data_IF_698837588989
#
_entry.id   IF_698837588989
#
_cell.length_a   1.000
_cell.length_b   1.000
_cell.length_c   1.000
_cell.angle_alpha   90.00
_cell.angle_beta   90.00
_cell.angle_gamma   90.00
#
_symmetry.space_group_name_H-M   'P 1'
#
loop_
_entity.id
_entity.type
_entity.pdbx_description
1 polymer ?
#
# COMPACT_ATOMS: atom_id res chain seq x y z
N UNK A 1 11.74 -77.22 3.43
CA UNK A 1 13.00 -77.19 3.86
C UNK A 1 13.78 -75.45 3.23
N UNK A 2 14.39 -75.15 4.29
CA UNK A 2 15.08 -73.56 3.79
C UNK A 2 14.26 -72.12 3.62
N UNK A 3 13.75 -71.71 4.73
CA UNK A 3 13.37 -70.61 5.43
C UNK A 3 14.72 -69.23 4.68
N UNK A 4 14.41 -68.60 3.86
CA UNK A 4 15.09 -67.50 3.75
C UNK A 4 14.87 -65.98 4.26
N UNK A 5 15.80 -65.39 5.46
CA UNK A 5 15.41 -64.42 5.96
C UNK A 5 16.16 -63.35 5.22
N UNK A 6 15.18 -62.62 4.48
CA UNK A 6 15.29 -61.07 3.58
C UNK A 6 15.88 -59.94 4.86
N UNK A 7 17.05 -59.94 5.21
CA UNK A 7 17.11 -58.69 6.22
C UNK A 7 17.38 -57.39 5.14
N UNK A 8 16.58 -56.56 5.38
CA UNK A 8 16.41 -55.46 4.95
C UNK A 8 17.27 -54.69 5.83
N UNK A 9 18.51 -53.89 5.34
CA UNK A 9 19.40 -53.02 5.93
C UNK A 9 18.90 -51.79 5.27
N UNK A 10 18.37 -50.73 6.05
CA UNK A 10 17.84 -49.62 6.03
C UNK A 10 18.44 -48.72 5.62
N UNK A 11 19.30 -48.29 4.33
CA UNK A 11 20.00 -47.28 4.44
C UNK A 11 19.42 -46.41 4.57
N UNK A 12 19.42 -45.52 5.69
CA UNK A 12 19.47 -43.99 5.91
C UNK A 12 20.40 -43.29 5.25
N UNK A 13 19.77 -42.82 4.02
CA UNK A 13 20.73 -41.93 3.41
C UNK A 13 20.07 -40.51 4.08
N UNK A 14 21.15 -40.17 5.10
CA UNK A 14 20.70 -38.43 5.81
C UNK A 14 21.42 -38.25 4.38
N UNK A 15 20.27 -37.39 3.84
CA UNK A 15 20.38 -36.58 2.37
C UNK A 15 20.71 -35.21 3.40
N UNK A 16 22.27 -34.60 3.42
CA UNK A 16 22.35 -33.39 3.61
C UNK A 16 22.18 -32.40 2.59
N UNK A 17 21.20 -31.94 2.82
CA UNK A 17 20.47 -30.65 2.05
C UNK A 17 21.17 -29.72 2.11
N UNK A 18 22.58 -29.33 1.92
CA UNK A 18 23.12 -28.00 1.47
C UNK A 18 22.00 -27.49 1.20
N UNK A 19 21.25 -26.81 1.96
CA UNK A 19 20.44 -25.31 1.93
C UNK A 19 20.81 -24.97 1.45
N UNK A 20 20.83 -24.58 0.14
CA UNK A 20 20.78 -23.34 -0.80
C UNK A 20 20.11 -22.33 -0.06
N UNK A 21 20.43 -21.24 0.08
CA UNK A 21 20.57 -19.67 0.99
C UNK A 21 19.24 -18.89 0.42
N UNK A 22 17.94 -18.95 0.48
CA UNK A 22 17.53 -18.05 -0.60
C UNK A 22 17.71 -16.52 -0.45
N UNK A 23 18.39 -16.16 -1.26
CA UNK A 23 17.75 -14.71 -1.70
C UNK A 23 16.88 -13.88 -1.24
N UNK A 24 16.58 -12.93 -1.03
CA UNK A 24 15.26 -12.42 -0.37
C UNK A 24 14.86 -11.35 -1.80
N UNK A 25 14.16 -11.84 -2.49
CA UNK A 25 13.93 -11.09 -3.39
C UNK A 25 12.85 -9.76 -2.82
N UNK A 26 13.11 -8.73 -3.54
CA UNK A 26 12.37 -7.45 -3.17
C UNK A 26 11.54 -7.28 -4.13
N UNK A 27 10.05 -7.59 -3.95
CA UNK A 27 8.87 -7.54 -5.59
C UNK A 27 7.42 -7.49 -4.56
N UNK A 28 6.83 -6.61 -5.02
CA UNK A 28 7.03 -5.40 -5.98
C UNK A 28 7.64 -4.57 -6.24
N UNK A 29 8.36 -4.17 -7.07
CA UNK A 29 8.78 -2.61 -7.00
C UNK A 29 7.49 -2.10 -7.16
N UNK A 30 7.84 -0.78 -5.99
CA UNK A 30 6.20 -0.01 -6.25
C UNK A 30 6.39 0.70 -7.18
N UNK A 31 5.21 1.39 -7.72
CA UNK A 31 5.07 2.62 -8.34
C UNK A 31 5.02 3.91 -8.21
N UNK A 32 5.77 4.96 -8.85
CA UNK A 32 6.11 6.34 -8.47
C UNK A 32 5.22 7.61 -9.24
N UNK A 33 4.97 8.86 -8.97
CA UNK A 33 4.15 9.34 -9.13
C UNK A 33 5.07 10.93 -8.63
N UNK A 34 4.86 11.71 -9.87
CA UNK A 34 5.41 13.02 -9.41
C UNK A 34 4.61 13.90 -9.43
N UNK A 35 3.63 14.63 -8.08
CA UNK A 35 2.95 15.69 -7.77
C UNK A 35 3.12 16.91 -7.76
N UNK A 36 3.10 17.40 -8.84
CA UNK A 36 3.49 18.73 -9.59
C UNK A 36 2.29 19.40 -8.67
N UNK A 37 3.28 20.60 -8.78
CA UNK A 37 2.34 22.42 -7.77
C UNK A 37 0.72 22.32 -8.72
N UNK A 38 -0.44 22.52 -7.90
CA UNK A 38 -1.33 23.20 -8.55
C UNK A 38 -1.24 24.62 -9.17
N UNK A 39 -1.10 24.94 -10.68
CA UNK A 39 -0.87 25.94 -11.01
C UNK A 39 -1.88 27.39 -10.68
N UNK A 40 -3.18 27.16 -10.27
CA UNK A 40 -3.83 27.87 -9.16
C UNK A 40 -4.44 26.95 -8.32
N UNK A 41 -5.86 28.24 -7.60
CA UNK A 41 -6.78 27.76 -6.61
C UNK A 41 -7.89 26.25 -7.64
N UNK A 42 -7.66 25.14 -6.56
CA UNK A 42 -8.54 24.14 -7.30
C UNK A 42 -10.23 24.14 -6.80
N UNK A 43 -11.03 24.07 -7.21
CA UNK A 43 -12.47 24.03 -7.37
C UNK A 43 -12.69 22.56 -7.03
N UNK A 44 -13.15 22.01 -5.81
CA UNK A 44 -13.73 20.58 -5.51
C UNK A 44 -15.29 20.62 -5.81
N UNK A 45 -15.58 20.39 -7.13
CA UNK A 45 -17.08 20.17 -7.18
C UNK A 45 -17.47 18.58 -8.01
N UNK A 46 -16.27 17.89 -8.37
CA UNK A 46 -16.30 16.46 -8.64
C UNK A 46 -16.19 16.39 -10.60
N UNK A 47 -16.00 17.58 -10.98
CA UNK A 47 -15.31 17.93 -12.46
C UNK A 47 -14.12 17.47 -12.27
N UNK A 48 -13.54 16.80 -13.55
CA UNK A 48 -12.21 16.98 -13.65
C UNK A 48 -11.84 17.88 -15.17
N UNK A 49 -12.73 18.54 -15.52
CA UNK A 49 -12.26 19.09 -16.75
C UNK A 49 -12.05 20.61 -16.70
N UNK A 50 -11.46 20.67 -15.75
CA UNK A 50 -11.00 21.89 -15.32
C UNK A 50 -9.72 22.37 -15.69
N UNK A 51 -9.04 23.36 -16.30
CA UNK A 51 -7.58 23.56 -17.09
C UNK A 51 -6.52 23.05 -15.95
N UNK A 52 -6.23 22.92 -14.71
CA UNK A 52 -5.65 23.16 -13.12
C UNK A 52 -5.57 21.53 -13.42
N UNK A 53 -6.67 20.64 -13.54
CA UNK A 53 -6.31 19.46 -14.05
C UNK A 53 -5.30 19.15 -15.33
N UNK A 54 -5.69 19.85 -16.20
CA UNK A 54 -4.86 19.52 -17.96
C UNK A 54 -3.69 19.60 -17.57
N UNK A 55 -2.59 19.77 -17.06
CA UNK A 55 -1.49 19.93 -16.26
C UNK A 55 -0.44 18.51 -15.71
N UNK A 56 -2.10 17.83 -14.60
CA UNK A 56 -1.48 16.84 -13.82
C UNK A 56 -1.24 15.34 -14.72
N UNK A 57 -0.28 14.85 -14.56
CA UNK A 57 -0.25 13.66 -15.48
C UNK A 57 -1.39 12.13 -14.81
N UNK A 58 -1.51 11.42 -15.69
CA UNK A 58 -2.37 10.60 -15.20
C UNK A 58 -1.19 9.51 -14.72
N UNK A 59 -1.95 8.86 -13.35
CA UNK A 59 -1.36 7.81 -13.24
C UNK A 59 -1.45 6.38 -14.17
N UNK A 60 -0.81 5.35 -14.09
CA UNK A 60 -1.53 4.26 -14.82
C UNK A 60 -2.59 3.65 -14.70
N UNK A 61 -3.51 2.96 -16.07
CA UNK A 61 -4.70 2.18 -15.39
C UNK A 61 -4.14 1.57 -13.96
N UNK A 62 -5.28 0.96 -13.07
CA UNK A 62 -5.19 0.18 -11.69
C UNK A 62 -5.04 -0.97 -12.50
N UNK A 63 -4.51 -1.81 -11.31
CA UNK A 63 -4.18 -3.44 -11.78
C UNK A 63 -5.05 -3.87 -10.20
N UNK A 64 -4.84 -5.12 -10.81
CA UNK A 64 -5.62 -6.07 -9.57
C UNK A 64 -4.48 -6.24 -8.41
N UNK A 65 -4.80 -6.36 -6.94
CA UNK A 65 -3.82 -6.06 -6.38
C UNK A 65 -3.50 -7.16 -5.68
N UNK A 66 -3.27 -8.63 -7.04
CA UNK A 66 -2.27 -9.72 -6.61
C UNK A 66 -1.71 -9.29 -8.36
N UNK A 67 -1.68 -8.09 -8.56
CA UNK A 67 -0.78 -7.95 -9.85
C UNK A 67 -1.74 -8.96 -11.05
N UNK A 68 -0.26 -9.22 -11.93
CA UNK A 68 -0.60 -9.82 -13.12
C UNK A 68 -0.94 -11.88 -13.01
N UNK A 69 -1.37 -12.09 -11.68
CA UNK A 69 -1.83 -13.31 -10.80
C UNK A 69 -3.59 -13.65 -11.51
N UNK A 70 -3.98 -12.32 -11.60
CA UNK A 70 -5.49 -11.97 -12.00
C UNK A 70 -5.51 -11.19 -13.26
N UNK A 71 -6.59 -11.41 -13.56
CA UNK A 71 -6.79 -10.47 -15.43
C UNK A 71 -6.84 -9.17 -14.92
N UNK A 72 -6.28 -8.03 -15.99
CA UNK A 72 -6.58 -7.13 -15.96
C UNK A 72 -8.05 -6.63 -15.25
N UNK A 73 -8.05 -5.10 -14.58
CA UNK A 73 -9.64 -5.06 -14.26
C UNK A 73 -10.45 -4.72 -15.28
N UNK A 74 -11.92 -4.88 -14.93
CA UNK A 74 -12.97 -4.73 -16.09
C UNK A 74 -13.15 -3.15 -16.91
N UNK A 75 -13.16 -2.33 -15.54
CA UNK A 75 -13.56 -1.24 -15.95
C UNK A 75 -12.04 0.03 -15.72
N UNK A 76 -11.52 0.77 -16.50
CA UNK A 76 -10.56 1.52 -16.19
C UNK A 76 -10.69 2.41 -15.06
N UNK A 77 -9.80 2.71 -14.18
CA UNK A 77 -9.79 3.45 -13.42
C UNK A 77 -7.98 4.18 -13.12
N UNK A 78 -8.35 5.54 -13.48
CA UNK A 78 -6.79 6.75 -13.65
C UNK A 78 -7.12 7.35 -12.46
N UNK A 79 -6.13 8.46 -11.73
CA UNK A 79 -6.13 9.65 -10.61
C UNK A 79 -4.92 10.75 -11.47
N UNK A 80 -5.19 11.77 -11.15
CA UNK A 80 -4.49 12.50 -10.99
C UNK A 80 -4.05 13.45 -9.88
N UNK A 81 -3.05 13.85 -9.73
CA UNK A 81 -2.90 14.57 -8.40
C UNK A 81 -1.56 15.61 -8.53
N UNK A 82 -1.91 16.68 -7.67
CA UNK A 82 -1.48 17.86 -7.15
C UNK A 82 -1.29 18.31 -6.05
N UNK A 83 -0.70 19.80 -5.80
CA UNK A 83 -0.45 20.00 -4.13
C UNK A 83 -0.15 21.38 -4.28
N UNK A 84 -0.87 21.72 -2.99
CA UNK A 84 0.02 23.40 -2.97
C UNK A 84 0.45 23.35 -1.27
N UNK A 85 0.71 24.51 -1.03
CA UNK A 85 1.01 24.70 0.61
C UNK A 85 -0.23 24.35 1.72
N UNK A 86 -1.03 24.01 1.48
CA UNK A 86 -2.64 24.00 1.79
C UNK A 86 -3.48 23.01 1.98
N UNK A 87 -2.94 21.86 0.83
CA UNK A 87 -3.62 20.98 0.17
C UNK A 87 -2.68 20.04 -0.98
N UNK A 88 -3.12 18.49 -0.32
CA UNK A 88 -3.06 17.44 -1.63
C UNK A 88 -4.31 17.17 -2.43
N UNK A 89 -4.03 17.28 -3.41
CA UNK A 89 -5.41 16.62 -4.24
C UNK A 89 -5.18 15.96 -5.24
N UNK A 90 -6.32 15.19 -5.23
CA UNK A 90 -7.01 14.01 -5.88
C UNK A 90 -7.88 14.38 -7.32
N UNK A 91 -7.98 13.69 -8.28
CA UNK A 91 -9.06 13.53 -8.97
C UNK A 91 -8.99 12.27 -9.41
N UNK A 92 -9.89 11.34 -8.98
CA UNK A 92 -10.32 9.92 -9.97
C UNK A 92 -11.54 10.01 -11.11
N UNK A 93 -11.19 9.19 -11.93
CA UNK A 93 -11.56 9.09 -12.98
C UNK A 93 -11.85 7.07 -13.12
N UNK A 94 -13.17 7.01 -12.82
CA UNK A 94 -13.86 5.62 -13.06
C UNK A 94 -14.51 5.34 -14.41
N UNK A 95 -14.46 4.09 -14.85
CA UNK A 95 -15.14 3.40 -15.97
C UNK A 95 -16.16 3.16 -14.74
N UNK A 96 -17.56 2.75 -14.51
CA UNK A 96 -18.74 2.11 -14.07
C UNK A 96 -19.83 2.11 -14.64
N UNK A 97 -19.83 0.94 -15.21
CA UNK A 97 -21.58 0.65 -16.05
C UNK A 97 -22.63 0.20 -15.60
N UNK A 98 -22.00 -0.12 -13.76
CA UNK A 98 -23.38 -0.21 -12.80
C UNK A 98 -23.13 0.87 -11.55
N UNK A 99 -23.40 2.02 -11.81
CA UNK A 99 -23.48 2.80 -11.10
C UNK A 99 -24.07 2.44 -9.44
N UNK A 100 -23.95 1.86 -8.27
CA UNK A 100 -24.42 1.57 -7.29
C UNK A 100 -23.38 1.97 -5.51
N UNK A 101 -24.22 2.64 -5.07
CA UNK A 101 -23.87 3.15 -3.78
C UNK A 101 -25.51 2.95 -2.93
N UNK A 102 -25.15 2.42 -1.38
CA UNK A 102 -26.35 2.36 -0.79
C UNK A 102 -25.97 2.99 0.79
N UNK A 103 -25.03 3.49 1.04
CA UNK A 103 -23.89 3.37 2.30
C UNK A 103 -24.36 5.40 2.53
N UNK A 104 -25.04 5.87 3.33
CA UNK A 104 -25.27 7.36 3.55
C UNK A 104 -24.87 7.49 4.53
N UNK A 105 -24.72 6.89 5.63
CA UNK A 105 -24.13 7.16 6.67
C UNK A 105 -22.64 7.87 6.61
N UNK A 106 -22.14 8.88 7.03
CA UNK A 106 -20.55 8.91 7.49
C UNK A 106 -20.26 7.70 8.21
N UNK A 107 -19.00 7.29 8.21
CA UNK A 107 -18.16 6.39 8.72
C UNK A 107 -18.90 4.62 9.01
N UNK A 108 -19.97 4.68 8.04
CA UNK A 108 -19.91 3.13 7.29
C UNK A 108 -19.03 2.81 6.58
N UNK A 109 -18.49 1.06 7.70
CA UNK A 109 -17.93 0.26 6.30
C UNK A 109 -17.87 0.58 5.10
N UNK A 110 -17.68 1.69 4.06
CA UNK A 110 -18.00 2.31 2.71
C UNK A 110 -17.28 0.90 2.08
N UNK A 111 -16.67 0.39 2.20
CA UNK A 111 -16.32 -1.09 1.08
C UNK A 111 -16.86 -1.94 0.67
N UNK A 112 -18.21 -1.41 1.60
CA UNK A 112 -19.62 -2.60 1.11
C UNK A 112 -20.07 -2.06 0.11
N UNK A 113 -20.04 -1.27 -0.79
CA UNK A 113 -20.42 -0.39 -1.78
C UNK A 113 -19.07 -0.68 -2.67
N UNK A 114 -19.59 -0.17 -3.94
CA UNK A 114 -18.27 0.22 -4.80
C UNK A 114 -18.05 1.42 -4.58
N UNK A 115 -16.71 1.53 -4.19
CA UNK A 115 -15.61 2.65 -3.61
C UNK A 115 -14.17 3.24 -4.22
N UNK A 116 -13.87 4.29 -4.58
CA UNK A 116 -12.97 4.93 -4.76
C UNK A 116 -11.95 5.26 -2.90
N UNK A 117 -11.10 4.70 -2.59
CA UNK A 117 -9.68 4.41 -1.46
C UNK A 117 -8.29 5.56 -2.04
N UNK A 118 -8.05 6.08 -0.88
CA UNK A 118 -7.11 6.35 -0.73
C UNK A 118 -6.11 6.34 0.60
N UNK A 119 -4.50 5.95 0.73
CA UNK A 119 -3.79 5.40 1.63
C UNK A 119 -2.05 6.29 1.50
N UNK A 120 -2.51 6.72 2.57
CA UNK A 120 -0.96 8.05 2.81
C UNK A 120 -0.16 7.25 4.46
N UNK A 121 1.05 7.23 4.23
CA UNK A 121 1.80 6.36 4.93
C UNK A 121 2.62 7.86 4.69
N UNK A 122 2.86 9.12 5.41
CA UNK A 122 3.71 9.99 5.16
C UNK A 122 5.42 10.16 5.10
N UNK A 123 5.57 9.50 6.61
CA UNK A 123 6.97 9.19 7.18
C UNK A 123 7.72 8.10 6.79
N UNK A 124 6.50 6.68 6.44
CA UNK A 124 7.26 5.87 5.31
C UNK A 124 7.55 4.36 6.52
N UNK A 125 6.95 4.98 7.80
CA UNK A 125 7.47 4.01 8.84
C UNK A 125 6.18 2.86 9.04
N UNK A 126 5.04 3.03 8.07
CA UNK A 126 4.17 1.79 8.25
C UNK A 126 3.06 1.45 9.29
N UNK A 127 3.01 3.04 10.63
CA UNK A 127 2.52 3.34 11.26
C UNK A 127 1.50 4.58 11.63
N UNK A 128 0.74 5.07 12.15
CA UNK A 128 -0.27 5.90 12.20
C UNK A 128 -0.36 6.66 10.70
N UNK A 129 -0.83 5.70 9.70
CA UNK A 129 -0.91 5.67 7.91
C UNK A 129 -2.23 5.81 8.24
N UNK A 130 -2.81 7.11 7.22
CA UNK A 130 -4.16 7.10 6.96
C UNK A 130 -4.88 6.68 5.69
N UNK A 131 -6.22 6.55 5.78
CA UNK A 131 -7.19 5.72 5.00
C UNK A 131 -8.23 6.53 4.90
N UNK A 132 -8.81 6.85 3.12
CA UNK A 132 -9.81 7.14 2.98
C UNK A 132 -10.47 6.70 2.05
N UNK A 133 -12.45 6.46 2.05
CA UNK A 133 -12.91 6.01 1.38
C UNK A 133 -14.03 6.75 0.94
N UNK A 134 -14.69 7.15 -0.33
CA UNK A 134 -15.59 7.40 -0.66
C UNK A 134 -16.52 6.89 -1.91
N UNK A 135 -17.65 6.66 -1.97
CA UNK A 135 -18.58 6.04 -2.48
C UNK A 135 -19.19 7.19 -3.54
N UNK A 136 -19.84 6.43 -4.59
CA UNK A 136 -20.38 7.12 -5.70
C UNK A 136 -21.59 8.17 -4.68
N UNK A 137 -22.24 8.12 -3.65
CA UNK A 137 -22.82 9.09 -3.23
C UNK A 137 -22.24 10.10 -2.69
N UNK A 138 -20.79 10.19 -2.49
CA UNK A 138 -19.84 10.79 -2.00
C UNK A 138 -20.01 11.03 -0.30
N UNK A 139 -20.15 9.94 0.61
CA UNK A 139 -20.47 9.39 1.77
C UNK A 139 -18.89 8.68 1.62
N UNK A 140 -18.06 9.49 2.68
CA UNK A 140 -16.92 9.71 3.17
C UNK A 140 -16.97 8.78 4.63
N UNK A 141 -15.77 7.61 4.25
CA UNK A 141 -15.20 7.23 6.06
C UNK A 141 -13.27 7.27 5.71
N UNK A 142 -12.63 8.19 6.53
CA UNK A 142 -11.43 7.77 7.24
C UNK A 142 -11.41 7.72 8.20
N UNK A 143 -10.23 7.02 8.61
CA UNK A 143 -9.39 6.24 9.78
C UNK A 143 -8.04 6.42 9.51
N UNK A 144 -7.18 6.12 10.90
CA UNK A 144 -6.05 6.06 11.08
C UNK A 144 -5.53 4.86 11.59
N UNK A 145 -4.30 4.50 11.52
CA UNK A 145 -3.82 2.67 11.62
C UNK A 145 -2.64 3.25 12.49
N UNK A 146 -2.62 3.00 13.57
CA UNK A 146 -1.61 2.78 14.27
C UNK A 146 -0.60 1.80 14.05
N UNK A 147 -1.30 0.92 13.59
CA UNK A 147 -0.44 -0.18 12.76
C UNK A 147 -0.82 -1.27 11.55
N UNK A 148 -0.08 -1.66 10.78
CA UNK A 148 -0.97 -2.87 9.86
C UNK A 148 -1.67 -3.90 10.43
N UNK A 149 -2.82 -4.40 10.13
CA UNK A 149 -3.90 -5.16 10.83
C UNK A 149 -3.17 -6.54 11.14
N UNK A 150 -1.98 -6.73 10.35
CA UNK A 150 -1.50 -8.15 10.32
C UNK A 150 -0.78 -8.55 11.80
N UNK A 151 -0.48 -6.71 11.99
CA UNK A 151 0.77 -6.24 13.33
C UNK A 151 -0.57 -6.28 14.26
N UNK A 152 -1.37 -6.46 14.19
CA UNK A 152 -2.60 -6.25 15.50
C UNK A 152 -3.29 -4.51 15.91
N UNK A 153 -2.95 -3.84 14.75
CA UNK A 153 -3.27 -2.74 14.51
C UNK A 153 -4.91 -2.43 14.30
N UNK A 154 -5.66 -1.86 15.62
CA UNK A 154 -7.31 -1.35 15.35
C UNK A 154 -7.10 -0.47 14.32
N UNK A 155 -8.40 0.03 13.39
CA UNK A 155 -8.99 0.93 12.97
C UNK A 155 -9.06 2.27 13.83
N UNK A 156 -8.58 3.35 14.15
CA UNK A 156 -8.89 4.31 14.64
C UNK A 156 -10.22 4.50 14.12
N UNK A 157 -11.03 5.13 14.06
CA UNK A 157 -12.80 5.10 13.40
C UNK A 157 -13.08 6.46 14.39
N UNK A 158 -13.93 7.46 13.76
CA UNK A 158 -14.16 8.57 14.57
C UNK A 158 -13.26 9.71 14.96
N UNK A 159 -12.42 9.90 13.91
CA UNK A 159 -11.95 11.04 13.55
C UNK A 159 -11.99 11.21 12.13
N UNK A 160 -12.53 12.89 11.69
CA UNK A 160 -12.78 13.78 10.48
C UNK A 160 -11.22 14.31 10.05
N UNK A 161 -10.54 14.18 9.38
CA UNK A 161 -9.52 15.46 8.63
C UNK A 161 -10.53 16.43 8.85
N UNK A 162 -9.89 17.08 9.43
CA UNK A 162 -10.49 19.30 9.75
C UNK A 162 -10.14 19.87 8.36
N UNK A 163 -11.19 20.14 7.70
CA UNK A 163 -10.62 20.70 6.33
C UNK A 163 -10.76 20.17 5.12
N UNK A 164 -11.03 18.99 5.09
CA UNK A 164 -11.47 17.98 4.06
C UNK A 164 -12.13 18.38 3.26
N UNK A 165 -12.02 18.40 1.45
CA UNK A 165 -13.23 18.51 0.53
C UNK A 165 -13.52 17.54 -0.38
N UNK A 166 -14.46 17.11 -0.58
CA UNK A 166 -14.55 15.66 -1.77
C UNK A 166 -16.01 16.07 -2.48
N UNK A 167 -16.12 16.01 -3.39
CA UNK A 167 -17.40 16.17 -4.19
C UNK A 167 -17.48 15.37 -5.51
N UNK A 168 -18.66 14.19 -5.89
CA UNK A 168 -18.32 13.37 -7.12
C UNK A 168 -19.29 13.91 -8.10
N UNK A 169 -19.15 13.33 -8.86
CA UNK A 169 -19.72 13.96 -10.12
C UNK A 169 -19.76 12.32 -10.83
N UNK A 170 -21.44 12.11 -11.01
CA UNK A 170 -22.25 11.01 -12.26
C UNK A 170 -22.41 11.17 -13.53
N UNK A 171 -21.55 10.31 -14.14
CA UNK A 171 -22.24 10.06 -15.68
C UNK A 171 -23.65 9.13 -15.78
N UNK A 172 -24.29 9.04 -15.35
CA UNK A 172 -25.51 8.09 -15.38
C UNK A 172 -26.70 8.10 -14.20
N UNK A 173 -27.33 7.19 -14.34
CA UNK A 173 -28.39 6.74 -12.94
C UNK A 173 -27.88 6.25 -12.02
N UNK A 174 -27.80 6.71 -10.85
CA UNK A 174 -27.69 6.04 -9.39
C UNK A 174 -28.34 5.05 -9.16
N UNK A 175 -27.96 3.82 -8.76
CA UNK A 175 -28.63 2.90 -8.10
C UNK A 175 -29.74 2.23 -9.43
N UNK A 176 -29.88 2.25 -10.71
CA UNK A 176 -31.06 1.93 -11.67
C UNK A 176 -29.92 1.27 -12.63
N UNK A 177 -30.85 -0.16 -11.96
CA UNK A 177 -30.41 -1.31 -13.02
C UNK A 177 -30.85 -1.60 -14.48
N UNK A 178 -31.66 -0.99 -14.75
CA UNK A 178 -32.59 -1.06 -16.11
C UNK A 178 -31.74 -0.30 -17.67
N UNK A 179 -30.36 0.55 -16.41
CA UNK A 179 -29.69 1.70 -17.59
C UNK A 179 -28.33 0.84 -17.88
N UNK A 180 -27.58 1.30 -18.33
CA UNK A 180 -26.09 1.45 -18.62
C UNK A 180 -25.28 2.92 -18.28
N UNK A 181 -24.31 2.92 -17.36
CA UNK A 181 -23.84 4.28 -17.26
C UNK A 181 -22.97 4.09 -17.53
N UNK A 182 -21.51 5.60 -17.55
CA UNK A 182 -20.11 5.32 -18.72
C UNK A 182 -19.37 5.72 -17.08
N UNK A 183 -19.91 6.30 -16.12
CA UNK A 183 -18.82 6.09 -14.65
C UNK A 183 -19.19 7.21 -13.59
N UNK A 184 -18.04 7.78 -13.32
CA UNK A 184 -18.33 8.84 -12.07
C UNK A 184 -16.56 9.47 -12.23
N UNK A 185 -16.94 10.88 -11.22
CA UNK A 185 -15.40 11.07 -11.66
C UNK A 185 -16.08 11.80 -9.55
N UNK A 186 -13.99 11.71 -9.15
CA UNK A 186 -13.95 12.10 -8.08
C UNK A 186 -12.88 13.23 -7.46
N UNK A 187 -13.08 14.30 -6.95
CA UNK A 187 -12.28 15.25 -6.62
C UNK A 187 -12.06 15.15 -4.80
N UNK A 188 -10.79 15.46 -4.51
CA UNK A 188 -10.78 15.16 -3.01
C UNK A 188 -9.45 16.71 -3.03
N UNK A 189 -9.88 17.39 -2.17
CA UNK A 189 -8.98 17.62 -1.24
C UNK A 189 -8.60 17.78 0.45
N UNK A 190 -6.90 17.29 0.88
CA UNK A 190 -6.51 16.45 1.86
C UNK A 190 -5.87 17.73 2.55
N UNK A 191 -6.26 18.40 3.62
CA UNK A 191 -5.13 19.55 4.31
C UNK A 191 -3.98 18.92 4.67
N UNK A 192 -2.89 19.56 4.32
CA UNK A 192 -1.44 18.64 4.99
C UNK A 192 -1.48 19.57 6.04
N UNK A 193 -1.83 20.07 7.02
CA UNK A 193 -1.99 20.83 8.04
C UNK A 193 -2.75 19.62 9.17
N UNK A 194 -3.96 18.25 8.22
CA UNK A 194 -4.49 17.90 9.53
C UNK A 194 -4.00 16.32 9.60
N UNK A 195 -2.72 16.40 8.56
CA UNK A 195 -1.43 15.23 8.85
C UNK A 195 -0.39 14.97 9.41
N UNK A 196 -0.24 16.48 10.13
CA UNK A 196 0.78 16.48 11.32
C UNK A 196 0.51 16.06 12.71
N UNK A 197 -1.05 15.72 12.84
CA UNK A 197 -1.28 14.85 14.21
C UNK A 197 -1.20 13.20 13.75
N UNK A 198 -0.96 13.05 12.66
CA UNK A 198 -0.20 11.39 12.38
C UNK A 198 0.91 11.44 12.54
N UNK A 199 2.05 11.89 11.79
CA UNK A 199 3.14 12.21 12.17
C UNK A 199 3.88 13.30 12.66
N UNK A 200 4.62 13.19 13.68
CA UNK A 200 5.61 14.33 14.26
C UNK A 200 6.53 15.12 12.92
N UNK A 201 6.16 14.88 11.61
CA UNK A 201 6.98 15.31 10.96
C UNK A 201 6.40 16.99 10.66
N UNK A 202 6.59 17.85 9.23
CA UNK A 202 6.66 19.16 8.95
C UNK A 202 5.87 18.98 7.39
N UNK A 203 5.12 19.47 7.17
CA UNK A 203 4.77 19.98 5.49
C UNK A 203 5.49 19.16 4.74
N UNK A 204 5.09 18.65 3.23
CA UNK A 204 6.42 18.44 2.72
C UNK A 204 6.76 19.61 1.83
N UNK A 205 8.10 19.39 1.14
CA UNK A 205 8.82 20.01 0.78
C UNK A 205 9.16 19.48 -0.71
N UNK A 206 9.29 20.46 -1.65
CA UNK A 206 10.00 19.81 -2.75
C UNK A 206 10.85 19.26 -2.66
N UNK A 207 11.23 17.68 -3.39
CA UNK A 207 11.88 16.79 -3.29
C UNK A 207 11.54 15.50 -1.93
N UNK A 208 10.54 16.37 -1.03
CA UNK A 208 10.21 14.62 -0.02
C UNK A 208 9.15 14.41 -1.03
N UNK A 209 8.93 12.63 -0.40
CA UNK A 209 8.27 11.87 -1.12
C UNK A 209 7.49 11.22 0.37
N UNK A 210 6.03 10.58 0.10
CA UNK A 210 5.47 9.87 0.36
C UNK A 210 5.15 8.48 0.28
N UNK A 211 4.73 7.44 0.95
CA UNK A 211 4.36 6.18 1.05
C UNK A 211 3.03 6.03 0.79
N UNK A 212 2.91 5.82 -0.59
CA UNK A 212 0.62 6.20 -0.84
C UNK A 212 0.17 5.07 -2.04
N UNK A 213 -1.27 4.70 -1.45
CA UNK A 213 -1.48 3.96 -3.06
C UNK A 213 -3.01 4.06 -3.34
N UNK A 214 -3.70 4.03 -4.15
CA UNK A 214 -4.68 4.50 -4.36
C UNK A 214 -5.59 2.84 -4.81
N UNK A 215 -7.06 2.69 -4.04
CA UNK A 215 -7.61 1.81 -4.56
C UNK A 215 -9.11 1.77 -5.43
N UNK A 216 -9.61 1.09 -6.03
CA UNK A 216 -11.12 0.93 -5.88
C UNK A 216 -11.58 -0.84 -5.83
N UNK A 217 -12.75 -0.60 -4.66
CA UNK A 217 -13.56 -1.70 -4.57
C UNK A 217 -14.54 -1.95 -5.21
N UNK A 218 -14.38 -2.76 -5.89
CA UNK A 218 -15.47 -2.92 -7.17
C UNK A 218 -16.30 -4.13 -6.73
N UNK A 219 -17.57 -4.99 -6.22
CA UNK A 219 -18.53 -5.65 -6.33
C UNK A 219 -18.84 -6.18 -8.15
N UNK A 220 -19.15 -7.44 -7.81
CA UNK A 220 -19.68 -7.63 -8.82
C UNK A 220 -21.05 -7.65 -8.60
N UNK A 221 -22.31 -7.38 -9.62
CA UNK A 221 -23.74 -7.29 -9.01
C UNK A 221 -24.62 -8.00 -10.17
N UNK A 222 -25.76 -8.03 -9.76
CA UNK A 222 -26.66 -8.78 -10.74
C UNK A 222 -28.05 -7.77 -10.45
N UNK A 223 -28.79 -7.38 -11.59
CA UNK A 223 -30.14 -7.24 -11.29
C UNK A 223 -31.22 -7.83 -10.48
N UNK A 224 -31.69 -7.57 -9.71
CA UNK A 224 -32.95 -8.52 -9.22
C UNK A 224 -34.02 -7.56 -8.32
N UNK A 225 -35.52 -7.69 -9.02
CA UNK A 225 -36.51 -6.54 -9.00
C UNK A 225 -36.11 -5.71 -9.42
N UNK A 226 -35.62 -4.95 -9.83
CA UNK A 226 -35.00 -3.31 -10.33
C UNK A 226 -34.43 -2.89 -9.31
N UNK A 227 -33.40 -3.43 -8.60
CA UNK A 227 -32.28 -3.35 -7.72
C UNK A 227 -31.34 -3.79 -7.96
N UNK A 228 -29.79 -3.70 -8.06
CA UNK A 228 -28.85 -4.09 -7.98
C UNK A 228 -28.86 -4.78 -6.60
N UNK A 229 -28.07 -6.41 -6.85
CA UNK A 229 -28.01 -7.11 -5.69
C UNK A 229 -26.52 -7.81 -5.91
N UNK A 230 -25.55 -8.05 -5.00
CA UNK A 230 -24.06 -8.19 -4.83
C UNK A 230 -24.19 -9.80 -5.58
N UNK A 231 -23.32 -10.50 -6.29
CA UNK A 231 -23.41 -11.41 -7.17
C UNK A 231 -22.76 -12.24 -6.09
N UNK A 232 -23.68 -13.69 -6.73
CA UNK A 232 -23.57 -14.67 -6.00
C UNK A 232 -23.19 -16.31 -6.35
N UNK A 233 -22.47 -16.85 -5.84
CA UNK A 233 -21.98 -17.90 -6.46
C UNK A 233 -23.76 -19.27 -6.73
N UNK A 234 -23.28 -20.19 -7.23
CA UNK A 234 -24.39 -21.37 -7.72
C UNK A 234 -24.28 -21.86 -5.90
N UNK A 235 -23.92 -22.00 -4.58
CA UNK A 235 -24.00 -21.98 -3.37
C UNK A 235 -24.85 -20.71 -2.56
N UNK A 236 -25.40 -20.03 -3.01
CA UNK A 236 -25.77 -18.98 -2.51
C UNK A 236 -24.75 -17.69 -1.86
N UNK A 237 -23.51 -17.95 -1.66
CA UNK A 237 -22.44 -17.37 -1.49
C UNK A 237 -22.20 -15.89 -1.88
N UNK A 238 -22.06 -14.68 -1.23
CA UNK A 238 -21.42 -13.57 -1.85
C UNK A 238 -20.55 -14.06 -2.72
N UNK A 239 -20.16 -13.52 -3.72
CA UNK A 239 -18.87 -13.40 -4.45
C UNK A 239 -17.58 -12.46 -3.55
N UNK A 240 -16.56 -12.51 -3.60
CA UNK A 240 -15.16 -11.35 -2.98
C UNK A 240 -15.78 -10.10 -3.87
N UNK A 241 -15.35 -9.22 -3.28
CA UNK A 241 -14.92 -7.95 -3.95
C UNK A 241 -13.48 -8.15 -4.89
N UNK A 242 -13.49 -7.27 -5.89
CA UNK A 242 -12.21 -6.94 -6.82
C UNK A 242 -11.87 -5.76 -5.90
N UNK A 243 -10.59 -5.83 -5.93
CA UNK A 243 -9.53 -5.21 -5.56
C UNK A 243 -8.54 -4.54 -6.33
N UNK A 244 -8.86 -3.30 -6.51
CA UNK A 244 -8.01 -2.94 -8.29
C UNK A 244 -7.23 -1.92 -7.43
N UNK A 245 -5.76 -1.57 -7.97
CA UNK A 245 -5.07 -0.81 -7.29
C UNK A 245 -4.02 0.04 -8.01
N UNK A 246 -3.24 1.37 -7.45
CA UNK A 246 -2.31 1.73 -8.64
C UNK A 246 -1.22 1.45 -8.47
N UNK A 247 -0.68 0.88 -7.42
CA UNK A 247 0.58 -0.01 -6.84
C UNK A 247 0.21 -1.26 -6.37
N UNK A 248 0.44 -2.43 -7.08
CA UNK A 248 0.10 -3.72 -6.29
C UNK A 248 1.21 -4.27 -5.79
N UNK A 249 0.36 -5.11 -4.61
CA UNK A 249 0.75 -4.97 -3.18
C UNK A 249 1.54 -6.94 -3.87
N UNK A 250 0.58 -7.46 -4.62
CA UNK A 250 0.53 -9.08 -5.00
C UNK A 250 0.42 -9.64 -3.92
N UNK A 251 -0.26 -9.61 -3.01
CA UNK A 251 -1.42 -10.50 -2.31
C UNK A 251 -2.77 -9.50 -1.49
N UNK A 252 -3.67 -9.92 -1.41
CA UNK A 252 -5.11 -9.28 -0.90
C UNK A 252 -4.95 -8.75 0.32
N UNK A 253 -3.84 -7.43 0.64
CA UNK A 253 -4.05 -7.15 1.75
C UNK A 253 -3.73 -5.35 1.22
N UNK A 254 -4.43 -4.81 1.31
CA UNK A 254 -4.61 -3.03 1.07
C UNK A 254 -3.50 -2.53 2.32
N UNK A 255 -3.61 -2.73 3.52
CA UNK A 255 -2.77 -2.38 4.90
C UNK A 255 -1.64 -3.00 5.05
N UNK A 256 -0.49 -2.76 3.66
CA UNK A 256 0.68 -3.29 3.67
C UNK A 256 1.09 -2.18 3.41
N UNK A 257 1.84 -1.14 4.05
CA UNK A 257 2.23 0.21 3.54
C UNK A 257 4.05 0.03 2.95
N UNK A 258 4.42 -0.59 3.28
CA UNK A 258 5.63 -1.12 2.75
C UNK A 258 5.71 -1.44 0.93
N UNK A 259 4.67 -1.75 0.68
CA UNK A 259 3.96 -2.00 -0.38
C UNK A 259 4.23 -0.92 -1.45
N UNK A 260 3.59 0.02 -0.90
CA UNK A 260 2.53 0.97 -1.33
C UNK A 260 3.38 2.47 -2.38
N UNK A 261 3.18 2.72 -3.47
CA UNK A 261 3.70 3.68 -4.28
C UNK A 261 4.67 4.68 -3.68
N UNK A 262 5.27 5.34 -4.17
CA UNK A 262 6.17 6.87 -3.83
C UNK A 262 5.28 8.08 -4.68
N UNK A 263 4.57 8.99 -4.06
CA UNK A 263 4.05 10.62 -4.16
C UNK A 263 5.19 11.36 -4.25
N UNK A 264 6.10 11.76 -4.97
CA UNK A 264 7.56 12.66 -5.22
C UNK A 264 6.57 14.22 -4.98
N UNK A 265 6.96 15.16 -4.09
CA UNK A 265 6.79 16.48 -4.41
C UNK A 265 7.42 17.26 -5.23
N UNK A 266 6.75 17.77 -5.88
CA UNK A 266 7.78 18.87 -7.45
C UNK A 266 7.32 20.03 -6.79
N UNK A 267 8.81 21.04 -7.07
CA UNK A 267 8.52 22.70 -7.48
C UNK A 267 7.47 23.02 -8.38
N UNK A 268 7.42 22.64 -9.12
CA UNK A 268 6.63 22.71 -10.52
C UNK A 268 5.33 22.45 -11.06
N UNK A 269 4.15 22.87 -11.93
CA UNK A 269 3.52 23.11 -11.98
C UNK A 269 3.39 22.28 -13.29
N UNK A 270 4.63 21.87 -14.54
CA UNK A 270 4.26 20.93 -15.07
C UNK A 270 5.54 19.32 -15.29
N UNK A 271 6.10 19.56 -13.86
CA UNK A 271 7.35 18.61 -13.80
C UNK A 271 8.53 19.08 -14.21
N UNK A 272 8.72 19.95 -14.78
CA UNK A 272 9.99 19.89 -15.00
C UNK A 272 11.38 19.93 -14.24
N UNK A 273 10.95 19.84 -12.84
CA UNK A 273 12.25 19.33 -12.25
C UNK A 273 12.18 17.46 -11.76
N UNK A 274 11.42 16.75 -12.48
CA UNK A 274 11.21 15.61 -12.17
C UNK A 274 11.93 14.88 -12.13
N UNK A 275 13.37 15.11 -13.35
CA UNK A 275 14.58 14.01 -13.14
C UNK A 275 15.18 14.61 -12.11
N UNK A 276 15.23 15.57 -11.30
CA UNK A 276 15.54 15.69 -9.83
C UNK A 276 15.26 14.89 -8.80
N UNK A 277 14.45 14.67 -8.81
CA UNK A 277 13.68 13.76 -7.40
C UNK A 277 13.86 12.61 -7.98
N UNK A 278 14.22 11.98 -6.69
CA UNK A 278 14.59 10.76 -6.63
C UNK A 278 14.16 10.23 -5.01
N UNK A 279 14.45 8.85 -5.40
CA UNK A 279 13.66 8.51 -3.82
C UNK A 279 14.84 7.52 -2.99
N UNK A 280 15.31 7.77 -2.16
CA UNK A 280 16.30 7.35 -0.93
C UNK A 280 16.88 5.95 -1.97
N UNK A 281 17.99 5.73 -2.00
CA UNK A 281 18.26 4.32 -2.03
C UNK A 281 18.38 3.52 -0.71
N UNK A 282 18.07 3.80 0.33
CA UNK A 282 17.86 3.25 1.46
C UNK A 282 16.48 2.74 1.41
N UNK A 283 15.63 2.82 1.23
CA UNK A 283 14.16 2.32 0.92
C UNK A 283 14.23 0.79 0.40
N UNK A 284 15.08 0.51 -0.47
CA UNK A 284 15.09 -0.79 -0.88
C UNK A 284 16.12 -1.82 0.04
N UNK A 285 16.36 -1.16 1.11
CA UNK A 285 16.67 -1.75 2.51
C UNK A 285 16.04 -1.90 3.29
N UNK A 286 15.02 -0.97 3.91
CA UNK A 286 13.61 -1.57 4.22
C UNK A 286 12.67 -2.45 3.57
N UNK A 287 12.46 -2.33 2.43
CA UNK A 287 11.99 -3.06 1.99
C UNK A 287 12.16 -4.80 2.16
N UNK A 288 14.05 -4.63 1.61
CA UNK A 288 14.61 -6.12 2.43
C UNK A 288 14.12 -6.30 3.53
N UNK A 289 14.30 -5.56 4.66
CA UNK A 289 14.17 -5.75 6.18
C UNK A 289 12.81 -6.43 6.21
N UNK A 290 11.88 -5.63 5.52
CA UNK A 290 10.25 -5.99 6.18
C UNK A 290 10.07 -7.67 5.48
N UNK A 291 11.15 -8.05 4.41
CA UNK A 291 10.91 -9.51 3.64
C UNK A 291 11.66 -10.24 4.92
N UNK A 292 12.66 -9.56 5.73
CA UNK A 292 13.61 -10.36 6.56
C UNK A 292 12.06 -10.94 8.04
N UNK A 293 11.28 -9.43 8.25
CA UNK A 293 10.72 -9.51 9.49
C UNK A 293 9.66 -10.32 9.04
N UNK A 294 8.89 -10.76 7.76
CA UNK A 294 8.19 -11.33 7.22
C UNK A 294 8.64 -13.11 7.93
N UNK A 295 9.82 -13.73 7.50
CA UNK A 295 10.32 -14.75 7.36
C UNK A 295 10.36 -14.68 9.28
N UNK A 296 10.63 -13.65 9.97
CA UNK A 296 11.01 -13.58 11.87
C UNK A 296 9.54 -14.07 12.58
N UNK A 297 8.55 -13.61 11.84
CA UNK A 297 6.93 -14.05 11.97
C UNK A 297 6.55 -15.12 11.94
N UNK A 298 6.60 -15.78 10.69
CA UNK A 298 6.85 -16.99 10.19
C UNK A 298 7.61 -17.74 11.53
N UNK A 299 9.15 -17.40 11.64
CA UNK A 299 9.92 -17.99 12.53
C UNK A 299 9.21 -18.28 14.12
N UNK A 300 8.76 -17.49 14.22
CA UNK A 300 8.02 -16.99 15.80
C UNK A 300 6.60 -18.17 15.80
N UNK A 301 6.32 -18.00 14.43
CA UNK A 301 4.47 -18.79 14.82
C UNK A 301 4.88 -19.93 15.39
N UNK A 302 6.12 -20.61 14.47
CA UNK A 302 6.43 -21.93 14.24
C UNK A 302 7.43 -22.50 14.90
N UNK A 303 7.83 -21.56 16.17
CA UNK A 303 9.41 -22.30 17.47
C UNK A 303 8.70 -21.56 18.67
N UNK A 304 8.03 -20.89 18.76
CA UNK A 304 7.19 -20.57 19.75
C UNK A 304 8.02 -19.20 20.03
N UNK A 305 9.44 -18.71 19.24
CA UNK A 305 10.40 -17.90 20.27
C UNK A 305 11.05 -17.28 18.48
N UNK A 306 11.92 -15.34 18.84
CA UNK A 306 12.10 -15.03 17.93
C UNK A 306 13.33 -16.01 17.68
N UNK A 307 14.05 -15.29 16.63
CA UNK A 307 15.54 -15.93 15.95
C UNK A 307 16.69 -14.70 16.26
N UNK A 308 17.70 -15.43 17.01
CA UNK A 308 18.20 -14.25 16.86
C UNK A 308 19.36 -13.88 16.23
N UNK A 309 19.42 -14.50 14.77
CA UNK A 309 20.19 -14.49 13.55
C UNK A 309 19.70 -14.60 12.47
N UNK A 310 19.84 -13.99 11.44
CA UNK A 310 19.34 -13.84 9.82
C UNK A 310 19.15 -15.76 9.58
N UNK A 311 20.87 -15.82 9.88
CA UNK A 311 20.98 -17.44 9.56
C UNK A 311 19.75 -18.15 10.09
N UNK A 312 19.33 -18.28 11.73
CA UNK A 312 18.51 -18.97 11.95
C UNK A 312 16.86 -18.55 11.12
N UNK A 313 16.56 -17.52 10.68
CA UNK A 313 15.95 -17.33 9.47
C UNK A 313 15.77 -17.87 7.82
N UNK A 314 16.97 -18.30 7.69
CA UNK A 314 17.16 -18.77 6.72
C UNK A 314 17.91 -17.78 5.02
N UNK A 315 18.48 -16.87 5.69
CA UNK A 315 18.76 -15.65 5.18
C UNK A 315 20.74 -15.01 5.38
N UNK A 316 21.21 -15.65 4.18
CA UNK A 316 22.39 -15.69 3.97
C UNK A 316 23.15 -14.50 3.09
N UNK A 317 22.32 -14.26 2.69
CA UNK A 317 22.58 -12.84 1.13
C UNK A 317 22.34 -11.64 1.74
N UNK A 318 23.16 -10.50 1.80
CA UNK A 318 22.51 -8.93 2.36
C UNK A 318 22.89 -8.39 1.62
N UNK A 319 22.62 -8.53 0.19
CA UNK A 319 22.79 -7.85 -0.79
C UNK A 319 21.34 -6.86 -1.35
N UNK A 320 21.53 -5.31 -1.73
CA UNK A 320 20.55 -5.02 -1.94
C UNK A 320 20.86 -3.94 -3.16
N UNK A 321 20.43 -3.95 -4.47
CA UNK A 321 21.47 -3.32 -5.75
C UNK A 321 22.95 -3.30 -5.89
N UNK A 322 22.98 -4.73 -5.53
CA UNK A 322 24.41 -5.19 -5.74
C UNK A 322 25.65 -4.81 -4.81
N UNK A 323 25.13 -3.84 -3.88
CA UNK A 323 25.94 -3.94 -2.68
C UNK A 323 25.52 -4.70 -1.41
N UNK A 324 26.91 -5.41 -0.35
CA UNK A 324 26.23 -6.01 0.44
C UNK A 324 26.08 -4.62 1.81
N UNK A 325 25.20 -5.07 2.35
CA UNK A 325 24.63 -4.51 3.80
C UNK A 325 25.62 -4.41 5.03
N UNK A 326 25.70 -3.42 5.58
CA UNK A 326 26.99 -3.20 6.85
C UNK A 326 25.90 -3.85 8.20
N UNK A 327 26.89 -4.79 8.69
CA UNK A 327 26.51 -5.22 9.40
C UNK A 327 24.69 -5.92 10.12
N UNK A 328 24.20 -6.46 9.05
CA UNK A 328 22.79 -7.01 9.45
C UNK A 328 23.06 -7.67 10.82
N UNK A 329 21.82 -6.74 11.74
CA UNK A 329 21.81 -7.86 13.09
C UNK A 329 20.24 -7.96 13.40
N UNK A 330 19.84 -8.94 14.23
CA UNK A 330 18.62 -9.15 14.59
C UNK A 330 19.03 -9.11 16.34
N UNK A 331 18.55 -8.00 16.81
CA UNK A 331 18.48 -7.90 18.35
C UNK A 331 17.57 -8.39 18.94
N UNK A 332 17.03 -9.96 19.55
CA UNK A 332 15.91 -10.17 20.20
C UNK A 332 15.97 -10.21 21.50
N UNK A 333 14.73 -9.77 22.32
CA UNK A 333 14.55 -10.12 23.80
C UNK A 333 13.19 -10.92 24.42
N UNK A 334 13.21 -11.03 25.41
CA UNK A 334 11.48 -11.31 26.00
C UNK A 334 10.86 -10.66 25.26
N UNK A 335 10.64 -9.45 24.84
CA UNK A 335 9.26 -8.20 24.67
C UNK A 335 9.16 -7.93 23.38
N UNK A 336 10.37 -8.70 22.12
CA UNK A 336 10.37 -8.33 20.93
C UNK A 336 11.69 -8.41 20.24
N UNK A 337 11.78 -7.33 19.00
CA UNK A 337 13.09 -8.01 18.06
C UNK A 337 13.05 -6.47 18.00
N UNK A 338 14.18 -6.08 17.11
CA UNK A 338 14.50 -5.87 15.99
C UNK A 338 15.23 -6.17 15.22
N UNK A 339 15.21 -5.92 13.64
CA UNK A 339 16.21 -6.06 12.36
C UNK A 339 16.54 -4.89 12.14
N UNK A 340 18.10 -4.90 11.91
CA UNK A 340 18.89 -4.01 11.64
C UNK A 340 19.68 -3.92 10.39
N UNK A 341 20.40 -2.92 9.59
CA UNK A 341 21.28 -2.87 9.06
C UNK A 341 21.67 -1.63 8.92
N UNK A 342 22.82 -1.09 8.59
CA UNK A 342 23.63 -0.17 8.20
C UNK A 342 23.57 -0.21 6.24
N UNK A 343 23.30 1.39 5.98
CA UNK A 343 23.43 1.58 4.68
C UNK A 343 24.51 1.43 3.87
N UNK A 344 24.87 0.78 2.75
CA UNK A 344 25.85 0.62 2.07
C UNK A 344 25.78 1.84 0.89
N UNK A 345 24.81 2.69 1.13
CA UNK A 345 24.94 4.00 -0.20
C UNK A 345 24.85 5.13 0.86
N UNK A 346 24.30 5.60 1.78
CA UNK A 346 24.16 6.51 3.19
C UNK A 346 25.26 6.17 4.02
N UNK A 347 24.74 5.28 4.81
CA UNK A 347 25.96 4.92 6.16
C UNK A 347 24.98 4.84 7.12
N UNK A 348 23.65 5.13 6.96
CA UNK A 348 22.61 5.39 8.12
C UNK A 348 22.13 3.97 8.10
N UNK A 349 22.13 4.20 9.60
CA UNK A 349 21.00 3.07 10.38
C UNK A 349 19.74 2.65 9.90
N UNK A 350 18.84 1.72 9.42
CA UNK A 350 18.12 1.63 8.66
C UNK A 350 17.35 0.24 9.96
N UNK A 351 16.16 0.07 10.08
CA UNK A 351 15.53 -0.82 11.15
C UNK A 351 14.13 -1.03 11.46
N UNK A 352 13.96 -2.34 11.36
CA UNK A 352 12.25 -2.62 11.59
C UNK A 352 11.94 -3.69 12.92
N UNK A 353 10.72 -2.46 13.66
CA UNK A 353 10.78 -3.34 14.75
C UNK A 353 9.78 -4.80 14.72
N UNK A 354 9.56 -5.48 15.74
CA UNK A 354 8.69 -6.22 15.90
C UNK A 354 7.47 -6.01 15.58
N UNK A 355 6.53 -4.83 15.49
CA UNK A 355 5.15 -4.22 15.51
C UNK A 355 5.28 -4.05 14.01
N UNK A 356 6.08 -4.17 13.14
CA UNK A 356 6.50 -3.63 11.96
C UNK A 356 6.57 -2.40 11.33
N UNK A 357 7.16 -1.36 12.73
CA UNK A 357 7.64 -0.07 12.43
C UNK A 357 8.81 -0.04 12.06
N UNK A 358 9.26 0.70 10.85
CA UNK A 358 10.52 1.14 9.81
C UNK A 358 11.23 2.66 10.74
N UNK A 359 12.54 1.95 10.58
CA UNK A 359 13.21 3.92 10.33
C UNK A 359 13.93 3.60 9.46
N UNK A 360 14.94 5.04 9.09
CA UNK A 360 15.79 5.45 8.44
C UNK A 360 16.92 6.77 9.54
N UNK A 361 17.10 6.03 10.16
CA UNK A 361 18.44 6.49 10.77
C UNK A 361 19.30 7.76 10.50
N UNK A 362 19.92 8.38 11.54
CA UNK A 362 21.37 9.33 11.27
C UNK A 362 22.14 8.42 10.85
N UNK A 363 22.63 8.93 10.03
CA UNK A 363 24.71 8.42 9.71
C UNK A 363 25.43 7.40 10.87
N UNK A 364 25.49 6.25 10.76
CA UNK A 364 26.62 5.63 12.54
C UNK A 364 27.73 5.76 11.66
N UNK A 365 28.21 6.78 12.41
CA UNK A 365 30.06 7.24 12.56
C UNK A 365 30.63 5.67 12.95
N UNK A 366 31.66 5.72 11.79
CA UNK A 366 32.23 4.32 11.75
C UNK A 366 33.34 4.78 13.33
N UNK A 367 33.15 3.62 14.54
CA UNK A 367 34.30 3.83 15.26
C UNK A 367 35.59 3.21 14.43
N UNK A 368 36.68 4.31 14.39
CA UNK A 368 37.80 3.77 13.78
C UNK A 368 38.06 4.28 12.01
N UNK A 369 38.12 5.50 11.47
CA UNK A 369 38.25 5.70 10.36
C UNK A 369 39.71 6.74 10.71
#
# INVERSE_FOLDING_TARGET
MKSVRLIFVLAICVSVFGGAYAQLAVTPTPKTYVCNRAPGAVTIDGSISEKEWGKAPWTDAFVDIEGDKQPAPRFNTRTKMMWDDKYLYFAAKMEEPDLWATLTENESVIFQDNDFEIFLDPDGDSHNYYEFEINALGTTWDLILGKAYRDGGPALTHWDLPGMKSAVQLQGSLNDPSDRDKGWTVEIALPLAGFRELYRGKAPKVGDYWRMNLARVQWRLDAKNGKYAKKRDKRGKKLPENNWVWSPQHVISLHKPECWGYLLFSGSATGADAKKLAINPDEEIRLWLYAAYAKQREFQKRKGRFAKSFKELGVEDFTVNGKSLINPEITAGPFGYALTAVSPFTGKACGIRYDGKSWIGAEVKRKGS
#
